data_IF_256684977619
#
_entry.id   IF_256684977619
#
_cell.length_a   1.000
_cell.length_b   1.000
_cell.length_c   1.000
_cell.angle_alpha   90.00
_cell.angle_beta   90.00
_cell.angle_gamma   90.00
#
_symmetry.space_group_name_H-M   'P 1'
#
loop_
_entity.id
_entity.type
_entity.pdbx_description
1 polymer ?
#
# COMPACT_ATOMS: atom_id res chain seq x y z
N UNK A 1 -33.11 86.62 24.02
CA UNK A 1 -32.32 85.80 24.29
C UNK A 1 -32.25 84.31 24.20
N UNK A 2 -31.37 83.88 23.34
CA UNK A 2 -30.65 82.21 22.43
C UNK A 2 -31.16 81.27 23.72
N UNK A 3 -31.63 80.12 23.39
CA UNK A 3 -31.79 79.25 24.16
C UNK A 3 -31.70 77.92 22.49
N UNK A 4 -30.97 77.05 23.00
CA UNK A 4 -30.15 76.12 22.77
C UNK A 4 -31.28 74.81 21.57
N UNK A 5 -31.33 74.39 20.53
CA UNK A 5 -31.92 73.39 20.12
C UNK A 5 -30.80 72.23 19.97
N UNK A 6 -31.02 70.97 21.23
CA UNK A 6 -30.01 70.29 21.44
C UNK A 6 -30.67 69.27 19.88
N UNK A 7 -28.98 68.90 19.59
CA UNK A 7 -29.41 67.74 18.15
C UNK A 7 -29.49 66.76 18.12
N UNK A 8 -30.28 65.56 18.36
CA UNK A 8 -30.19 64.60 19.08
C UNK A 8 -29.44 63.25 17.76
N UNK A 9 -28.08 62.86 18.18
CA UNK A 9 -27.42 62.11 17.55
C UNK A 9 -27.29 60.58 17.40
N UNK A 10 -27.98 60.09 16.66
CA UNK A 10 -28.10 58.59 16.22
C UNK A 10 -26.93 57.84 16.82
N UNK A 11 -26.83 57.27 18.27
CA UNK A 11 -26.00 55.86 18.30
C UNK A 11 -25.93 54.44 17.24
N UNK A 12 -24.96 54.72 15.94
CA UNK A 12 -24.62 53.74 15.57
C UNK A 12 -24.32 52.45 16.69
N UNK A 13 -25.07 51.93 17.41
CA UNK A 13 -24.32 50.69 18.04
C UNK A 13 -24.17 49.79 16.43
N UNK A 14 -22.66 49.70 16.92
CA UNK A 14 -22.20 48.32 15.67
C UNK A 14 -22.66 47.16 16.31
N UNK A 15 -22.98 46.25 15.90
CA UNK A 15 -22.75 44.70 17.01
C UNK A 15 -21.29 44.62 16.51
N UNK A 16 -20.39 43.95 17.40
CA UNK A 16 -18.95 43.17 17.68
C UNK A 16 -19.70 41.69 17.15
N UNK A 17 -20.13 41.35 16.52
CA UNK A 17 -19.75 39.83 15.94
C UNK A 17 -18.73 39.49 16.63
N UNK A 18 -18.63 38.47 17.81
CA UNK A 18 -17.81 37.40 18.07
C UNK A 18 -17.54 36.73 17.10
N UNK A 19 -15.92 36.52 16.72
CA UNK A 19 -16.24 35.08 15.63
C UNK A 19 -16.33 33.88 16.40
N UNK A 20 -17.44 33.25 16.89
CA UNK A 20 -17.86 32.07 17.21
C UNK A 20 -16.75 31.21 16.65
N UNK A 21 -15.37 30.78 17.60
CA UNK A 21 -14.96 29.57 17.09
C UNK A 21 -15.34 28.34 17.03
N UNK A 22 -15.84 28.23 15.64
CA UNK A 22 -16.37 26.69 15.44
C UNK A 22 -15.41 25.43 16.30
N UNK A 23 -15.37 25.11 17.09
CA UNK A 23 -14.81 23.91 17.86
C UNK A 23 -15.55 23.01 16.34
N UNK A 24 -14.69 22.53 15.62
CA UNK A 24 -14.95 20.98 14.74
C UNK A 24 -15.28 20.15 15.21
N UNK A 25 -16.42 19.71 15.49
CA UNK A 25 -16.53 18.43 16.10
C UNK A 25 -15.79 17.27 15.94
N UNK A 26 -14.88 17.01 16.07
CA UNK A 26 -14.06 15.66 15.95
C UNK A 26 -15.32 14.73 15.50
N UNK A 27 -15.22 14.17 14.08
CA UNK A 27 -16.01 13.33 13.79
C UNK A 27 -16.04 11.79 14.40
N UNK A 28 -17.09 12.05 15.82
CA UNK A 28 -16.68 10.74 16.48
C UNK A 28 -17.02 9.36 15.96
N UNK A 29 -17.74 10.17 14.32
CA UNK A 29 -18.09 8.52 13.33
C UNK A 29 -16.91 8.01 12.90
N UNK A 30 -15.59 8.54 12.86
CA UNK A 30 -14.25 8.32 12.28
C UNK A 30 -13.60 7.63 13.29
N UNK A 31 -13.85 7.58 14.83
CA UNK A 31 -13.49 7.18 15.92
C UNK A 31 -13.98 5.71 15.90
N UNK A 32 -15.04 5.59 16.11
CA UNK A 32 -15.97 4.42 15.71
C UNK A 32 -15.92 3.22 14.81
N UNK A 33 -15.65 3.61 13.34
CA UNK A 33 -15.36 3.33 12.82
C UNK A 33 -14.54 2.25 12.99
N UNK A 34 -12.97 2.86 13.63
CA UNK A 34 -11.70 1.57 13.73
C UNK A 34 -12.23 0.74 15.09
N UNK A 35 -13.49 0.78 15.58
CA UNK A 35 -13.67 -0.07 16.79
C UNK A 35 -13.37 -1.53 16.13
N UNK A 36 -14.19 -1.96 14.95
CA UNK A 36 -14.49 -3.00 14.04
C UNK A 36 -13.59 -3.33 12.86
N UNK A 37 -12.18 -3.11 12.73
CA UNK A 37 -11.60 -3.49 11.75
C UNK A 37 -10.77 -4.95 12.56
N UNK A 38 -11.37 -5.69 11.41
CA UNK A 38 -10.55 -7.10 11.69
C UNK A 38 -9.17 -7.19 11.37
N UNK A 39 -8.17 -8.08 12.09
CA UNK A 39 -7.00 -8.76 11.26
C UNK A 39 -7.09 -9.60 11.06
N UNK A 40 -6.46 -9.96 10.13
CA UNK A 40 -6.73 -11.55 9.37
C UNK A 40 -6.77 -12.42 10.25
N UNK A 41 -7.44 -13.56 10.01
CA UNK A 41 -6.74 -14.66 11.33
C UNK A 41 -6.15 -15.52 10.90
N UNK A 42 -6.18 -16.85 11.19
CA UNK A 42 -4.76 -17.67 11.00
C UNK A 42 -5.52 -18.52 9.13
N UNK A 43 -6.25 -18.87 9.41
CA UNK A 43 -6.63 -19.38 8.00
C UNK A 43 -6.76 -18.86 6.79
N UNK A 44 -7.19 -17.08 7.06
CA UNK A 44 -6.58 -16.22 6.06
C UNK A 44 -5.38 -15.59 5.91
N UNK A 45 -4.46 -15.71 6.43
CA UNK A 45 -3.22 -16.05 6.35
C UNK A 45 -2.10 -16.69 5.53
N UNK A 46 -3.29 -17.88 6.03
CA UNK A 46 -2.70 -19.20 5.52
C UNK A 46 -3.48 -19.08 3.74
N UNK A 47 -4.41 -18.84 3.52
CA UNK A 47 -5.39 -18.67 2.07
C UNK A 47 -3.84 -17.97 1.83
N UNK A 48 -3.39 -16.54 1.61
CA UNK A 48 -2.25 -15.88 0.93
C UNK A 48 -1.05 -16.05 1.21
N UNK A 49 -0.91 -16.95 1.87
CA UNK A 49 -0.15 -18.00 1.89
C UNK A 49 0.65 -18.79 0.45
N UNK A 50 -0.55 -19.60 0.82
CA UNK A 50 -0.64 -20.52 0.00
C UNK A 50 -1.02 -20.60 -1.39
N UNK A 51 -1.62 -19.72 -2.04
CA UNK A 51 -1.87 -18.80 -2.83
C UNK A 51 -0.55 -18.24 -3.75
N UNK A 52 0.51 -18.19 -2.86
CA UNK A 52 1.88 -17.22 -3.45
C UNK A 52 2.42 -18.45 -4.24
N UNK A 53 2.89 -17.76 -6.04
CA UNK A 53 3.84 -19.10 -6.65
C UNK A 53 4.53 -17.93 -7.26
N UNK A 54 5.88 -18.13 -7.13
CA UNK A 54 7.36 -17.68 -7.90
C UNK A 54 8.00 -18.56 -8.63
N UNK A 55 8.15 -18.07 -10.01
CA UNK A 55 8.40 -19.73 -10.39
C UNK A 55 8.84 -18.65 -11.67
N UNK A 56 9.75 -19.16 -12.43
CA UNK A 56 10.80 -18.93 -13.70
C UNK A 56 9.72 -19.27 -14.87
N UNK A 57 9.40 -18.55 -15.80
CA UNK A 57 8.43 -19.24 -17.08
C UNK A 57 9.00 -19.85 -18.45
N UNK A 58 8.27 -20.75 -18.87
CA UNK A 58 9.11 -21.81 -19.71
C UNK A 58 9.80 -21.28 -20.49
N UNK A 59 10.22 -19.96 -20.86
CA UNK A 59 11.12 -19.43 -21.18
C UNK A 59 12.54 -19.02 -20.88
N UNK A 60 11.72 -18.63 -19.73
CA UNK A 60 13.68 -18.44 -19.25
C UNK A 60 13.78 -19.57 -18.13
N UNK A 61 13.52 -20.89 -18.45
CA UNK A 61 13.88 -21.89 -18.03
C UNK A 61 14.75 -22.75 -18.95
N UNK A 62 14.72 -22.38 -20.34
CA UNK A 62 15.20 -22.55 -21.16
C UNK A 62 16.54 -21.68 -22.29
N UNK A 63 16.93 -20.42 -21.12
CA UNK A 63 17.69 -19.38 -21.31
C UNK A 63 18.96 -19.56 -20.49
N UNK A 64 19.92 -18.83 -20.67
CA UNK A 64 20.71 -18.74 -20.01
C UNK A 64 20.57 -18.16 -18.77
N UNK A 65 20.74 -18.94 -18.13
CA UNK A 65 20.98 -18.59 -15.88
C UNK A 65 21.38 -17.15 -15.57
N UNK A 66 22.59 -16.45 -16.28
CA UNK A 66 23.13 -15.11 -16.09
C UNK A 66 22.21 -14.08 -16.94
N UNK A 67 21.12 -14.21 -18.17
CA UNK A 67 20.38 -13.16 -18.67
C UNK A 67 19.26 -12.77 -17.70
N UNK A 68 18.13 -14.07 -17.31
CA UNK A 68 17.26 -13.47 -16.08
C UNK A 68 18.36 -13.18 -14.67
N UNK A 69 18.82 -13.60 -14.35
CA UNK A 69 19.94 -13.11 -13.10
C UNK A 69 20.32 -11.98 -13.34
N UNK A 70 20.82 -11.18 -14.27
CA UNK A 70 21.30 -10.30 -14.86
C UNK A 70 20.00 -8.93 -14.60
N UNK A 71 19.04 -9.54 -15.29
CA UNK A 71 17.92 -8.32 -15.51
C UNK A 71 16.96 -8.25 -14.08
N UNK A 72 16.56 -9.36 -13.24
CA UNK A 72 16.76 -9.79 -11.52
C UNK A 72 17.46 -8.29 -11.06
N UNK A 73 19.05 -8.33 -11.12
CA UNK A 73 19.60 -7.61 -10.54
C UNK A 73 19.02 -6.58 -10.93
N UNK A 74 19.37 -5.92 -12.36
CA UNK A 74 18.43 -4.50 -12.49
C UNK A 74 17.51 -4.13 -12.32
N UNK A 75 16.23 -5.29 -12.16
CA UNK A 75 15.35 -4.89 -11.63
C UNK A 75 15.45 -4.32 -9.71
N UNK A 76 15.75 -4.93 -9.22
CA UNK A 76 16.22 -5.08 -7.79
C UNK A 76 16.67 -3.59 -7.49
N UNK A 77 18.03 -3.08 -8.56
CA UNK A 77 19.04 -2.17 -8.17
C UNK A 77 17.61 -0.95 -8.46
N UNK A 78 17.18 -0.90 -9.28
CA UNK A 78 16.09 0.35 -9.74
C UNK A 78 14.84 0.39 -8.84
N UNK A 79 14.01 -0.78 -8.30
CA UNK A 79 12.66 -0.52 -7.87
C UNK A 79 12.67 -1.64 -6.99
N UNK A 80 13.95 -2.18 -5.91
CA UNK A 80 13.96 -3.04 -5.05
C UNK A 80 13.08 -2.26 -3.88
N UNK A 81 13.14 -1.17 -3.67
CA UNK A 81 12.63 -0.59 -2.56
C UNK A 81 11.49 0.52 -2.98
N UNK A 82 11.16 0.11 -4.00
CA UNK A 82 9.84 1.27 -4.56
C UNK A 82 8.56 0.24 -4.30
N UNK A 83 7.60 -0.48 -3.22
CA UNK A 83 6.71 -0.78 -3.63
C UNK A 83 5.48 -0.80 -4.05
N UNK A 84 5.20 0.63 -4.53
CA UNK A 84 4.10 0.68 -5.67
C UNK A 84 4.08 0.80 -7.05
N UNK A 85 5.97 0.68 -7.20
CA UNK A 85 6.32 0.33 -8.60
C UNK A 85 6.18 -1.33 -8.60
N UNK A 86 6.73 -1.60 -7.77
CA UNK A 86 6.76 -3.23 -7.92
C UNK A 86 5.42 -3.99 -7.98
N UNK A 87 4.22 -3.34 -7.25
CA UNK A 87 3.63 -4.17 -7.73
C UNK A 87 2.78 -4.19 -8.87
N UNK A 88 2.71 -2.98 -9.50
CA UNK A 88 2.85 -3.06 -11.05
C UNK A 88 3.59 -3.45 -12.06
N UNK A 89 5.04 -4.24 -11.19
CA UNK A 89 6.01 -4.78 -12.66
C UNK A 89 5.33 -6.04 -12.29
N UNK A 90 4.97 -6.71 -10.86
CA UNK A 90 4.75 -8.08 -10.85
C UNK A 90 3.00 -8.45 -11.67
N UNK A 91 2.55 -7.74 -11.66
CA UNK A 91 1.27 -8.01 -12.59
C UNK A 91 1.05 -7.48 -13.98
N UNK A 92 2.69 -6.86 -14.90
CA UNK A 92 2.83 -6.94 -15.41
C UNK A 92 2.28 -5.48 -16.78
N UNK A 93 2.06 -4.89 -15.58
CA UNK A 93 1.03 -3.21 -15.74
C UNK A 93 2.44 -2.27 -16.47
N UNK A 94 3.58 -1.93 -15.20
CA UNK A 94 5.00 -1.29 -15.31
C UNK A 94 6.21 -2.01 -16.26
N UNK A 95 6.55 -3.32 -16.41
CA UNK A 95 7.32 -3.65 -17.39
C UNK A 95 7.13 -5.28 -17.59
N UNK A 96 6.76 -5.20 -18.77
CA UNK A 96 6.15 -6.25 -19.70
C UNK A 96 7.48 -7.43 -19.63
N UNK A 97 8.61 -7.31 -19.77
CA UNK A 97 9.69 -7.53 -19.65
C UNK A 97 9.94 -8.57 -18.22
N UNK A 98 9.26 -8.25 -17.56
CA UNK A 98 9.03 -8.83 -16.45
C UNK A 98 8.82 -10.30 -16.29
N UNK A 99 7.55 -10.52 -16.90
CA UNK A 99 6.94 -11.44 -17.44
C UNK A 99 7.27 -12.27 -18.69
N UNK A 100 7.95 -11.65 -19.15
CA UNK A 100 9.03 -12.96 -19.97
C UNK A 100 10.12 -13.93 -19.47
N UNK A 101 10.20 -13.54 -18.06
CA UNK A 101 11.25 -14.46 -17.44
C UNK A 101 10.60 -14.83 -15.89
N UNK A 102 9.77 -14.26 -15.62
CA UNK A 102 9.09 -14.17 -14.47
C UNK A 102 7.61 -14.99 -14.05
N UNK A 103 7.29 -15.31 -13.44
CA UNK A 103 5.45 -15.65 -13.22
C UNK A 103 5.42 -15.25 -11.79
N UNK A 104 4.59 -14.90 -11.05
CA UNK A 104 3.89 -14.86 -9.87
C UNK A 104 2.46 -14.79 -9.58
N UNK A 105 2.09 -15.48 -8.93
CA UNK A 105 1.02 -15.55 -8.76
C UNK A 105 0.47 -15.29 -7.07
N UNK A 106 -0.68 -14.75 -6.65
CA UNK A 106 -0.51 -14.55 -4.76
C UNK A 106 -2.20 -14.14 -5.04
N UNK A 107 -2.42 -14.04 -3.88
CA UNK A 107 -4.23 -14.28 -3.85
C UNK A 107 -4.30 -12.50 -4.07
N UNK A 108 -5.35 -12.13 -4.53
CA UNK A 108 -5.67 -10.43 -4.10
C UNK A 108 -5.98 -9.92 -2.73
N UNK A 109 -5.48 -9.06 -2.02
CA UNK A 109 -6.32 -9.12 -0.84
C UNK A 109 -7.59 -8.58 -0.95
N UNK A 110 -9.07 -8.67 -1.27
CA UNK A 110 -10.08 -8.31 -1.16
C UNK A 110 -10.80 -9.51 -0.40
N UNK A 111 -12.15 -8.94 -0.22
CA UNK A 111 -13.22 -9.97 0.56
C UNK A 111 -12.80 -10.41 2.14
N UNK A 112 -11.70 -9.54 2.71
CA UNK A 112 -11.65 -9.81 4.26
C UNK A 112 -12.51 -8.74 5.51
N UNK A 113 -13.29 -8.17 4.82
CA UNK A 113 -13.76 -7.04 5.85
C UNK A 113 -13.44 -6.05 6.20
N UNK A 114 -12.02 -5.85 5.88
CA UNK A 114 -11.03 -4.65 6.14
C UNK A 114 -10.48 -4.45 4.94
N UNK A 115 -9.89 -3.31 4.56
CA UNK A 115 -8.79 -3.03 3.52
C UNK A 115 -7.61 -3.25 3.71
N UNK A 116 -6.68 -3.59 2.63
CA UNK A 116 -5.32 -5.05 3.06
C UNK A 116 -4.54 -4.41 1.79
N UNK A 117 -3.46 -4.05 2.00
CA UNK A 117 -2.34 -4.08 0.44
C UNK A 117 -0.66 -4.88 0.87
N UNK A 118 -0.71 -5.09 -0.24
CA UNK A 118 1.26 -5.71 -0.05
C UNK A 118 2.15 -4.92 -0.19
N UNK A 119 3.06 -5.12 0.39
CA UNK A 119 4.63 -4.06 -0.29
C UNK A 119 5.59 -5.35 -0.41
N UNK A 120 5.54 -5.19 -1.18
CA UNK A 120 6.72 -6.26 -2.12
C UNK A 120 7.97 -5.65 -2.44
N UNK A 121 9.20 -6.47 -1.92
CA UNK A 121 10.85 -6.06 -1.88
C UNK A 121 11.29 -6.98 -2.92
N UNK A 122 12.20 -6.63 -3.72
CA UNK A 122 13.28 -7.87 -4.13
C UNK A 122 14.40 -7.88 -3.48
N UNK A 123 14.79 -9.49 -3.32
CA UNK A 123 16.19 -9.71 -2.69
C UNK A 123 16.47 -10.67 -3.91
N UNK A 124 18.14 -11.15 -3.31
CA UNK A 124 18.33 -12.51 -3.74
C UNK A 124 19.47 -13.07 -3.04
N UNK A 125 19.36 -14.59 -2.71
CA UNK A 125 20.14 -15.51 -1.89
C UNK A 125 20.62 -16.75 -2.93
N UNK A 126 21.91 -16.57 -2.66
CA UNK A 126 23.33 -17.73 -3.77
C UNK A 126 22.52 -17.76 -5.14
N UNK A 127 22.21 -16.54 -6.01
CA UNK A 127 21.97 -16.51 -7.19
C UNK A 127 20.46 -16.97 -7.42
N UNK A 128 19.71 -16.89 -6.03
CA UNK A 128 17.84 -17.41 -6.71
C UNK A 128 17.55 -16.11 -6.05
N UNK A 129 16.48 -15.45 -6.93
CA UNK A 129 15.50 -14.95 -7.04
C UNK A 129 14.45 -14.85 -5.69
N UNK A 130 14.67 -13.74 -5.13
CA UNK A 130 12.90 -14.08 -3.97
C UNK A 130 12.72 -12.34 -3.75
N UNK A 131 11.31 -13.15 -3.45
CA UNK A 131 9.80 -12.10 -3.58
C UNK A 131 9.96 -11.87 -2.12
N UNK A 132 10.00 -10.89 -1.35
CA UNK A 132 9.49 -10.92 -0.11
C UNK A 132 8.37 -9.79 -0.31
N UNK A 133 7.53 -9.87 0.87
CA UNK A 133 6.15 -9.50 1.16
C UNK A 133 5.49 -8.98 2.57
N UNK A 134 5.14 -8.08 2.47
CA UNK A 134 4.04 -8.21 3.79
C UNK A 134 2.84 -6.93 3.62
N UNK A 135 2.24 -8.51 4.11
CA UNK A 135 0.29 -7.34 4.38
C UNK A 135 0.00 -6.29 5.38
N UNK A 136 -0.14 -5.51 4.62
CA UNK A 136 -0.76 -4.68 5.98
C UNK A 136 -1.84 -4.20 6.12
N UNK A 137 -2.83 -3.89 6.74
CA UNK A 137 -4.08 -3.15 7.35
C UNK A 137 -4.02 -1.70 6.93
N UNK A 138 -4.57 -1.15 6.09
CA UNK A 138 -4.50 -0.19 5.62
C UNK A 138 -5.61 0.84 6.55
N UNK A 139 -6.39 0.29 6.96
CA UNK A 139 -7.53 0.47 8.35
C UNK A 139 -7.24 1.07 9.20
N UNK A 140 -5.26 0.39 9.66
CA UNK A 140 -4.99 0.56 11.25
C UNK A 140 -3.82 1.30 10.78
N UNK A 141 -3.74 2.02 9.28
CA UNK A 141 -2.87 3.04 9.56
C UNK A 141 -1.30 2.42 8.80
N UNK A 142 -1.52 1.24 8.10
CA UNK A 142 -0.91 0.62 7.29
C UNK A 142 -0.18 -0.45 8.36
N UNK A 143 -0.23 -0.70 9.28
CA UNK A 143 0.11 -1.50 10.54
C UNK A 143 0.09 -3.10 9.59
N UNK A 144 1.52 -3.34 10.14
CA UNK A 144 1.86 -5.06 9.57
C UNK A 144 1.14 -5.97 9.74
N UNK A 145 0.90 -6.90 9.17
CA UNK A 145 -0.13 -7.88 9.41
C UNK A 145 0.96 -8.74 9.76
N UNK A 146 1.97 -9.56 8.80
CA UNK A 146 2.51 -10.67 8.52
C UNK A 146 3.55 -10.86 7.43
N UNK A 147 4.50 -11.18 7.14
CA UNK A 147 5.99 -11.22 6.34
C UNK A 147 6.03 -12.60 5.68
N UNK A 148 6.29 -12.56 4.64
CA UNK A 148 7.01 -14.08 3.83
C UNK A 148 7.66 -13.75 2.50
N UNK A 149 9.21 -14.41 2.57
CA UNK A 149 9.26 -14.84 1.23
C UNK A 149 9.45 -15.84 0.58
N UNK A 150 9.47 -15.53 -0.23
CA UNK A 150 8.94 -15.83 -1.84
C UNK A 150 10.45 -16.62 -2.70
N UNK A 151 10.99 -17.58 -2.38
CA UNK A 151 12.24 -17.60 -3.74
C UNK A 151 11.39 -18.47 -4.69
N UNK A 152 12.06 -17.78 -6.36
CA UNK A 152 11.70 -18.67 -7.41
C UNK A 152 12.06 -19.62 -7.33
N UNK A 153 10.87 -20.95 -7.83
CA UNK A 153 11.09 -22.51 -7.97
C UNK A 153 12.13 -22.13 -9.24
N UNK A 154 13.08 -22.79 -8.52
CA UNK A 154 14.23 -24.05 -9.92
C UNK A 154 13.86 -25.08 -10.08
N UNK A 155 14.04 -25.79 -10.98
CA UNK A 155 13.51 -27.49 -11.20
C UNK A 155 15.11 -27.59 -11.04
N UNK A 156 15.30 -29.10 -10.73
CA UNK A 156 16.76 -29.88 -10.11
C UNK A 156 17.55 -29.92 -11.52
N UNK A 157 17.66 -29.23 -12.73
CA UNK A 157 18.35 -29.26 -13.60
C UNK A 157 19.27 -28.12 -13.50
N UNK A 158 19.30 -27.65 -12.42
CA UNK A 158 20.34 -26.11 -12.65
C UNK A 158 21.18 -26.11 -11.50
#
# INVERSE_FOLDING_TARGET
MKKTKLVALPLLAIPLTLPLISISCIDVSSLRQRQNVRLLDNSQKKTITDAFRFELTDQAKHMDKQEWISYWNKIRREFGNNAFILEGIIEGEKNLKFNEYFKVQYHKLNGFGSSHKYKFQLDMKNDIPIIKYNVLCMDLNNKPEFSKDVEVQLSSQW
#
